data_IF_217236573414
#
_entry.id   IF_217236573414
#
_cell.length_a   1.000
_cell.length_b   1.000
_cell.length_c   1.000
_cell.angle_alpha   90.00
_cell.angle_beta   90.00
_cell.angle_gamma   90.00
#
_symmetry.space_group_name_H-M   'P 1'
#
loop_
_entity.id
_entity.type
_entity.pdbx_description
1 polymer ?
#
# COMPACT_ATOMS: atom_id res chain seq x y z
N UNK A 1 -16.03 4.07 17.20
CA UNK A 1 -16.86 4.18 15.88
C UNK A 1 -16.39 2.66 15.49
N UNK A 2 -17.26 2.38 14.41
CA UNK A 2 -16.74 0.71 14.18
C UNK A 2 -16.24 1.13 12.81
N UNK A 3 -16.10 1.81 12.03
CA UNK A 3 -15.20 2.39 10.63
C UNK A 3 -14.74 3.60 10.42
N UNK A 4 -13.43 3.85 9.71
CA UNK A 4 -12.55 5.02 10.13
C UNK A 4 -13.32 5.85 8.85
N UNK A 5 -14.33 6.92 8.97
CA UNK A 5 -15.11 7.71 8.43
C UNK A 5 -14.02 8.90 7.80
N UNK A 6 -14.36 9.52 6.80
CA UNK A 6 -13.32 10.84 6.12
C UNK A 6 -13.81 11.90 7.19
N UNK A 7 -15.02 11.97 8.05
CA UNK A 7 -15.37 13.06 8.45
C UNK A 7 -14.87 13.20 9.32
N UNK A 8 -14.40 11.29 10.50
CA UNK A 8 -13.69 11.53 11.60
C UNK A 8 -12.48 12.19 11.66
N UNK A 9 -11.59 11.64 10.75
CA UNK A 9 -10.55 12.26 10.07
C UNK A 9 -10.19 13.33 9.99
N UNK A 10 -11.17 14.28 9.30
CA UNK A 10 -11.06 15.43 8.77
C UNK A 10 -11.12 16.13 10.21
N UNK A 11 -11.88 15.71 11.15
CA UNK A 11 -12.21 16.73 12.17
C UNK A 11 -10.80 16.65 13.17
N UNK A 12 -10.16 15.28 13.49
CA UNK A 12 -8.98 15.08 14.02
C UNK A 12 -7.56 16.10 13.26
N UNK A 13 -7.66 15.93 11.92
CA UNK A 13 -6.55 16.26 11.41
C UNK A 13 -6.50 18.14 11.15
N UNK A 14 -8.00 18.68 11.14
CA UNK A 14 -8.19 20.16 11.48
C UNK A 14 -7.20 20.81 12.66
N UNK A 15 -7.23 19.50 13.79
CA UNK A 15 -6.51 19.80 15.02
C UNK A 15 -4.96 20.10 14.76
N UNK A 16 -4.86 19.61 14.03
CA UNK A 16 -2.76 19.43 13.98
C UNK A 16 -2.18 20.29 12.73
N UNK A 17 -1.34 20.80 13.10
CA UNK A 17 -0.47 21.28 11.93
C UNK A 17 -0.30 20.37 10.50
N UNK A 18 0.09 20.91 9.59
CA UNK A 18 -0.11 20.10 7.79
C UNK A 18 1.32 19.62 7.88
N UNK A 19 1.43 18.16 7.93
CA UNK A 19 2.52 17.70 8.06
C UNK A 19 3.16 17.79 6.90
N UNK A 20 4.79 17.65 6.16
CA UNK A 20 5.46 17.52 5.13
C UNK A 20 5.13 16.00 4.83
N UNK A 21 5.13 15.33 5.19
CA UNK A 21 5.04 13.96 4.78
C UNK A 21 3.90 13.31 5.56
N UNK A 22 2.71 12.14 5.18
CA UNK A 22 2.38 11.27 5.89
C UNK A 22 2.28 9.89 5.55
N UNK A 23 2.44 8.80 6.34
CA UNK A 23 2.53 7.49 5.69
C UNK A 23 1.25 6.97 6.56
N UNK A 24 0.55 6.14 5.48
CA UNK A 24 -0.68 5.89 6.24
C UNK A 24 -0.69 4.18 4.93
N UNK A 25 -2.03 2.83 5.60
CA UNK A 25 -2.00 1.55 5.57
C UNK A 25 -2.94 1.96 3.95
N UNK A 26 -3.45 3.31 4.13
CA UNK A 26 -4.49 2.93 2.85
C UNK A 26 -5.79 3.14 2.92
N UNK A 27 -6.29 3.12 4.15
CA UNK A 27 -7.59 3.58 4.47
C UNK A 27 -8.57 4.68 3.54
N UNK A 28 -8.87 3.91 2.90
CA UNK A 28 -10.16 5.12 2.15
C UNK A 28 -10.58 6.51 2.72
N UNK A 29 -10.75 6.16 3.72
CA UNK A 29 -11.56 7.53 4.76
C UNK A 29 -10.29 8.35 5.15
N UNK A 30 -9.25 7.93 5.50
CA UNK A 30 -7.64 8.40 5.49
C UNK A 30 -7.65 9.66 4.56
N UNK A 31 -7.52 8.78 3.34
CA UNK A 31 -6.90 9.01 1.81
C UNK A 31 -7.64 10.52 1.14
N UNK A 32 -9.41 10.41 1.50
CA UNK A 32 -9.96 11.53 2.00
C UNK A 32 -9.98 12.27 2.39
N UNK A 33 -9.72 12.36 3.47
CA UNK A 33 -9.33 13.42 4.58
C UNK A 33 -8.24 14.38 3.97
N UNK A 34 -7.17 13.75 4.02
CA UNK A 34 -5.62 13.91 3.59
C UNK A 34 -5.81 15.05 2.74
N UNK A 35 -6.12 14.83 1.48
CA UNK A 35 -6.34 15.54 0.46
C UNK A 35 -7.37 17.01 0.56
N UNK A 36 -8.59 16.57 1.42
CA UNK A 36 -8.80 17.93 1.98
C UNK A 36 -8.15 18.73 2.97
N UNK A 37 -7.45 18.13 3.90
CA UNK A 37 -7.26 19.13 5.51
C UNK A 37 -5.88 19.21 4.73
N UNK A 38 -5.18 18.10 4.18
CA UNK A 38 -3.82 19.39 3.99
C UNK A 38 -3.07 18.01 3.07
N UNK A 39 -3.37 19.33 1.64
CA UNK A 39 -3.46 19.28 0.21
C UNK A 39 -1.75 19.27 0.01
N UNK A 40 -0.81 19.61 0.91
CA UNK A 40 0.45 19.97 0.61
C UNK A 40 1.10 18.88 1.30
N UNK A 41 0.66 17.74 1.85
CA UNK A 41 1.14 16.90 2.74
C UNK A 41 2.01 15.83 1.24
N UNK A 42 2.68 15.67 1.28
CA UNK A 42 3.08 14.08 0.79
C UNK A 42 2.40 12.97 1.68
N UNK A 43 2.24 11.73 0.72
CA UNK A 43 1.54 10.71 0.91
C UNK A 43 2.55 9.68 0.84
N UNK A 44 3.31 8.62 1.47
CA UNK A 44 3.15 7.60 1.45
C UNK A 44 2.66 6.62 1.76
N UNK A 45 2.42 5.55 1.02
CA UNK A 45 1.75 4.02 1.25
C UNK A 45 2.37 3.43 2.05
N UNK A 46 2.27 2.68 3.35
CA UNK A 46 3.47 2.17 4.22
C UNK A 46 3.77 0.95 2.92
N UNK A 47 4.90 0.14 2.92
CA UNK A 47 5.38 -0.56 2.15
C UNK A 47 5.33 -1.76 2.51
N UNK A 48 5.24 -1.86 4.04
CA UNK A 48 5.07 -2.95 4.45
C UNK A 48 3.59 -3.66 4.06
N UNK A 49 1.98 -2.79 4.28
CA UNK A 49 0.64 -2.97 4.03
C UNK A 49 0.77 -3.15 2.67
N UNK A 50 1.55 -2.25 1.84
CA UNK A 50 1.46 -2.78 0.06
C UNK A 50 2.11 -4.49 -0.01
N UNK A 51 3.13 -4.58 0.88
CA UNK A 51 3.33 -6.01 0.64
C UNK A 51 2.20 -6.79 1.20
N UNK A 52 1.92 -6.98 2.02
CA UNK A 52 0.79 -7.69 2.69
C UNK A 52 -0.43 -7.40 1.54
N UNK A 53 -0.88 -6.48 1.04
CA UNK A 53 -1.93 -6.56 0.13
C UNK A 53 -1.94 -7.69 -0.92
N UNK A 54 -0.46 -7.09 -1.56
CA UNK A 54 -0.06 -8.69 -2.96
C UNK A 54 -0.12 -9.53 -2.10
N UNK A 55 0.71 -10.03 -0.86
CA UNK A 55 0.53 -11.30 -0.80
C UNK A 55 -0.86 -11.89 -0.21
N UNK A 56 -1.91 -11.19 0.19
CA UNK A 56 -3.57 -11.39 0.10
C UNK A 56 -3.77 -11.88 -0.73
N UNK A 57 -3.33 -11.19 -2.59
CA UNK A 57 -3.86 -11.37 -3.69
C UNK A 57 -3.01 -12.85 -4.51
N UNK A 58 -2.00 -12.79 -4.04
CA UNK A 58 -0.88 -13.66 -4.92
C UNK A 58 -0.72 -14.96 -3.76
N UNK A 59 -1.01 -14.94 -2.59
CA UNK A 59 -1.42 -15.97 -1.55
C UNK A 59 0.38 -16.06 -1.12
N UNK A 60 0.97 -17.14 -0.21
CA UNK A 60 2.34 -16.93 0.13
C UNK A 60 2.83 -18.18 -0.30
N UNK A 61 1.63 -18.51 -1.23
CA UNK A 61 2.52 -19.91 -2.36
C UNK A 61 1.85 -20.30 -3.14
N UNK A 62 2.04 -18.82 -4.60
CA UNK A 62 1.20 -18.62 -5.55
C UNK A 62 1.70 -20.03 -6.16
N UNK A 63 0.48 -20.58 -6.75
CA UNK A 63 0.60 -21.65 -7.89
C UNK A 63 1.10 -21.39 -9.05
N UNK A 64 0.82 -20.03 -10.44
CA UNK A 64 1.29 -19.88 -11.30
C UNK A 64 2.59 -18.73 -11.20
N UNK A 65 3.19 -19.04 -12.27
CA UNK A 65 4.43 -18.37 -12.23
C UNK A 65 4.54 -16.82 -12.17
N UNK A 66 3.47 -16.13 -12.69
CA UNK A 66 3.60 -14.72 -12.32
C UNK A 66 3.22 -14.47 -11.18
N UNK A 67 2.05 -15.14 -10.63
CA UNK A 67 2.09 -15.05 -9.02
C UNK A 67 3.57 -14.81 -8.26
N UNK A 68 4.36 -16.47 -8.16
CA UNK A 68 5.16 -16.27 -7.66
C UNK A 68 6.03 -14.79 -7.87
N UNK A 69 6.72 -14.65 -9.41
CA UNK A 69 7.62 -13.48 -9.66
C UNK A 69 7.08 -11.82 -9.14
N UNK A 70 5.17 -12.01 -9.05
CA UNK A 70 4.78 -10.76 -8.53
C UNK A 70 4.35 -10.53 -6.91
N UNK A 71 4.56 -11.72 -6.40
CA UNK A 71 4.81 -11.94 -4.72
C UNK A 71 6.53 -11.84 -4.35
N UNK A 72 7.30 -12.12 -4.99
CA UNK A 72 8.82 -12.00 -4.63
C UNK A 72 9.09 -10.56 -5.41
N UNK A 73 8.74 -9.58 -6.16
CA UNK A 73 8.74 -8.81 -6.54
C UNK A 73 8.25 -7.36 -5.47
N UNK A 74 7.01 -8.19 -4.84
CA UNK A 74 6.40 -7.37 -3.65
C UNK A 74 7.60 -7.16 -1.99
N UNK A 75 7.97 -8.43 -2.35
CA UNK A 75 8.82 -8.82 -0.55
C UNK A 75 10.04 -8.10 -1.13
N UNK A 76 10.98 -7.57 -2.24
CA UNK A 76 11.61 -6.48 -2.70
C UNK A 76 11.29 -5.08 -2.21
N UNK A 77 10.18 -4.48 -2.64
CA UNK A 77 9.61 -3.36 -2.11
C UNK A 77 10.38 -3.27 -0.69
N UNK A 78 10.70 -4.03 0.74
CA UNK A 78 10.10 -4.02 1.51
C UNK A 78 12.35 -3.71 1.97
N UNK A 79 12.60 -3.72 0.83
CA UNK A 79 14.25 -3.82 0.83
C UNK A 79 15.22 -2.29 -0.19
N UNK A 80 13.90 -1.37 -0.60
CA UNK A 80 14.60 -0.65 -1.87
C UNK A 80 14.48 0.61 -0.64
N UNK A 81 15.56 1.09 -1.05
CA UNK A 81 15.88 2.39 0.05
C UNK A 81 17.02 3.12 -0.96
N UNK A 82 16.85 3.22 -2.05
CA UNK A 82 17.81 4.06 -3.14
C UNK A 82 16.23 4.70 -4.43
N UNK A 83 16.46 5.25 -4.83
CA UNK A 83 15.76 5.63 -6.05
C UNK A 83 16.07 4.93 -7.41
N UNK A 84 17.61 4.99 -7.61
CA UNK A 84 17.70 3.70 -8.18
C UNK A 84 17.35 2.66 -8.01
N UNK A 85 17.31 1.89 -7.02
CA UNK A 85 16.58 0.68 -6.92
C UNK A 85 15.25 0.98 -7.11
N UNK A 86 14.57 2.14 -6.33
CA UNK A 86 12.59 2.11 -6.80
C UNK A 86 13.11 2.17 -8.84
N UNK A 87 13.47 2.94 -9.17
CA UNK A 87 13.45 2.87 -10.58
C UNK A 87 13.60 1.67 -11.42
N UNK A 88 14.72 0.44 -11.20
CA UNK A 88 14.96 -0.43 -11.41
C UNK A 88 14.00 -1.14 -11.14
N UNK A 89 13.37 -1.22 -9.75
CA UNK A 89 12.54 -2.08 -9.66
C UNK A 89 10.79 -1.71 -10.33
N UNK A 90 10.69 -0.42 -10.22
CA UNK A 90 9.27 -0.40 -11.83
C UNK A 90 9.70 -1.09 -13.38
N UNK A 91 10.63 -0.60 -13.46
CA UNK A 91 11.36 -1.09 -14.80
C UNK A 91 10.83 -2.78 -14.96
N UNK A 92 11.26 -3.35 -13.98
CA UNK A 92 11.00 -4.84 -13.80
C UNK A 92 9.69 -5.06 -13.99
N UNK A 93 9.19 -4.59 -13.27
CA UNK A 93 7.09 -4.31 -12.78
C UNK A 93 6.59 -4.49 -14.28
N UNK A 94 7.15 -3.49 -15.38
CA UNK A 94 6.32 -3.39 -16.58
C UNK A 94 7.10 -4.04 -17.31
N UNK A 95 8.17 -4.89 -17.04
CA UNK A 95 8.68 -6.15 -17.61
C UNK A 95 7.99 -7.60 -17.40
N UNK A 96 7.16 -7.48 -15.99
CA UNK A 96 6.79 -8.86 -15.73
C UNK A 96 5.06 -8.37 -16.88
N UNK A 97 4.65 -7.06 -16.15
CA UNK A 97 3.21 -6.97 -17.19
C UNK A 97 3.24 -7.07 -18.47
N UNK A 98 4.29 -6.98 -19.03
CA UNK A 98 4.17 -7.30 -20.72
C UNK A 98 4.60 -8.63 -20.80
N UNK A 99 5.41 -8.93 -19.83
CA UNK A 99 5.53 -10.65 -19.97
C UNK A 99 4.36 -11.39 -19.82
N UNK A 100 3.42 -11.15 -19.09
CA UNK A 100 1.95 -12.18 -18.41
C UNK A 100 0.52 -11.26 -19.30
N UNK A 101 1.06 -9.89 -19.81
CA UNK A 101 -0.14 -9.80 -20.35
C UNK A 101 -1.58 -10.57 -20.79
N UNK A 102 -0.81 -11.77 -21.93
CA UNK A 102 -1.94 -12.39 -22.33
C UNK A 102 -2.87 -13.27 -20.96
N UNK A 103 -1.84 -13.62 -20.29
CA UNK A 103 -2.31 -14.38 -18.77
C UNK A 103 -3.38 -13.30 -17.87
N UNK A 104 -2.76 -12.00 -17.84
CA UNK A 104 -3.87 -11.43 -17.24
C UNK A 104 -5.21 -10.77 -17.79
N UNK A 105 -5.12 -10.88 -19.18
CA UNK A 105 -6.32 -11.09 -19.83
C UNK A 105 -6.92 -12.25 -20.21
N UNK A 106 -6.65 -13.26 -19.70
CA UNK A 106 -7.70 -14.73 -19.73
C UNK A 106 -8.68 -14.28 -18.73
N UNK A 107 -10.20 -14.46 -20.00
CA UNK A 107 -11.73 -14.97 -19.00
C UNK A 107 -11.94 -16.34 -19.53
N UNK A 108 -12.54 -16.47 -18.36
CA UNK A 108 -13.38 -17.28 -17.98
C UNK A 108 -15.36 -16.91 -18.12
N UNK A 109 -15.78 -18.01 -18.74
CA UNK A 109 -17.22 -17.66 -18.80
C UNK A 109 -17.86 -18.84 -17.84
N UNK A 110 -18.71 -18.27 -16.58
CA UNK A 110 -19.30 -18.74 -15.98
C UNK A 110 -20.96 -19.74 -16.68
N UNK A 111 -21.13 -20.77 -15.53
CA UNK A 111 -22.78 -21.29 -16.05
C UNK A 111 -23.39 -20.30 -17.03
N UNK A 112 -23.82 -19.17 -16.31
CA UNK A 112 -24.50 -17.83 -16.84
C UNK A 112 -24.32 -17.31 -18.26
N UNK A 113 -23.06 -17.43 -18.78
CA UNK A 113 -22.77 -17.16 -20.14
C UNK A 113 -21.83 -15.84 -19.28
N UNK A 114 -21.49 -15.10 -18.10
CA UNK A 114 -21.32 -13.69 -17.68
C UNK A 114 -19.40 -14.00 -17.89
N UNK A 115 -18.55 -13.38 -17.90
CA UNK A 115 -17.50 -13.09 -18.32
C UNK A 115 -16.37 -12.83 -17.51
N UNK A 116 -15.95 -12.98 -16.92
CA UNK A 116 -14.87 -12.54 -15.79
C UNK A 116 -13.19 -13.02 -15.75
N UNK A 117 -12.76 -12.11 -15.05
CA UNK A 117 -11.01 -12.67 -15.37
C UNK A 117 -10.83 -13.59 -14.51
N UNK A 118 -9.77 -14.55 -15.70
CA UNK A 118 -9.56 -16.05 -14.95
C UNK A 118 -8.90 -15.47 -13.70
N UNK A 119 -7.67 -14.59 -14.07
CA UNK A 119 -6.97 -14.19 -13.16
C UNK A 119 -7.10 -13.01 -11.72
N UNK A 120 -8.45 -13.01 -11.72
CA UNK A 120 -8.97 -11.89 -11.25
C UNK A 120 -8.12 -10.73 -9.93
N UNK A 121 -7.32 -12.14 -8.89
CA UNK A 121 -6.67 -11.75 -8.10
C UNK A 121 -5.41 -11.00 -8.63
N UNK A 122 -4.67 -11.59 -9.73
CA UNK A 122 -3.26 -11.05 -9.58
C UNK A 122 -3.32 -9.99 -10.42
N UNK A 123 -4.54 -9.91 -11.35
CA UNK A 123 -4.84 -8.69 -12.05
C UNK A 123 -5.23 -7.60 -10.64
N UNK A 124 -5.63 -7.48 -9.73
CA UNK A 124 -6.27 -6.81 -8.45
C UNK A 124 -4.68 -6.16 -8.03
N UNK A 125 -3.69 -7.53 -7.92
CA UNK A 125 -2.27 -6.88 -7.12
C UNK A 125 -1.70 -5.82 -8.10
N UNK A 126 -1.64 -6.19 -9.21
CA UNK A 126 -1.65 -5.45 -10.43
C UNK A 126 -1.46 -4.31 -10.77
N UNK A 127 -3.01 -4.09 -10.56
CA UNK A 127 -3.99 -2.91 -10.58
C UNK A 127 -3.73 -2.12 -9.42
N UNK A 128 -3.51 -2.51 -8.71
CA UNK A 128 -3.21 -1.95 -7.04
C UNK A 128 -1.89 -1.00 -6.94
N UNK A 129 -0.76 -1.79 -7.42
CA UNK A 129 0.91 -1.40 -7.68
C UNK A 129 0.70 -0.29 -8.99
N UNK A 130 -0.08 -0.43 -10.14
CA UNK A 130 -0.37 0.62 -10.93
C UNK A 130 -0.46 1.68 -10.64
N UNK A 131 -1.63 1.73 -9.30
CA UNK A 131 -2.40 2.57 -8.86
C UNK A 131 -1.01 3.49 -7.90
N UNK A 132 -0.43 2.76 -6.99
CA UNK A 132 0.35 3.46 -5.86
C UNK A 132 1.19 4.20 -6.86
N UNK A 133 1.69 3.70 -8.23
CA UNK A 133 2.99 4.39 -8.93
C UNK A 133 2.70 5.71 -9.55
N UNK A 134 1.48 5.41 -9.98
CA UNK A 134 0.79 6.80 -10.93
C UNK A 134 0.54 7.64 -10.15
N UNK A 135 0.04 7.25 -8.48
CA UNK A 135 -0.18 8.09 -7.43
C UNK A 135 1.32 9.26 -6.60
N UNK A 136 2.00 8.91 -7.19
CA UNK A 136 3.57 8.74 -6.53
C UNK A 136 3.48 8.17 -5.21
N UNK A 137 2.63 7.60 -4.74
CA UNK A 137 2.30 7.14 -3.32
C UNK A 137 3.28 6.03 -2.52
N UNK A 138 3.72 5.51 -3.69
CA UNK A 138 4.78 4.14 -3.47
C UNK A 138 6.16 4.12 -2.84
N UNK A 139 6.95 5.33 -3.43
CA UNK A 139 8.37 5.73 -3.02
C UNK A 139 8.39 7.04 -2.73
N UNK A 140 7.49 7.96 -2.08
CA UNK A 140 7.90 8.88 -1.79
C UNK A 140 8.49 9.39 -0.73
N UNK A 141 8.96 8.21 -0.10
CA UNK A 141 9.81 8.26 1.28
C UNK A 141 11.22 8.28 0.57
N UNK A 142 11.62 8.46 -0.36
CA UNK A 142 12.95 8.11 -1.66
C UNK A 142 12.93 10.00 -2.01
N UNK A 143 11.83 10.76 -1.38
CA UNK A 143 12.27 12.13 -2.36
C UNK A 143 13.29 12.43 -1.77
N UNK A 144 13.73 13.64 -2.47
CA UNK A 144 15.62 14.31 -2.15
C UNK A 144 15.44 15.31 -1.27
N UNK A 145 14.43 15.86 -1.43
CA UNK A 145 14.09 17.06 0.00
C UNK A 145 13.81 16.80 1.22
N UNK A 146 12.90 15.53 1.13
CA UNK A 146 12.33 15.40 2.28
C UNK A 146 13.66 14.32 2.70
N UNK A 147 14.20 13.46 2.30
CA UNK A 147 15.55 12.94 3.03
C UNK A 147 16.45 13.39 3.54
N UNK A 148 16.93 14.75 2.78
CA UNK A 148 18.03 15.68 2.70
C UNK A 148 17.82 16.42 4.23
N UNK A 149 16.58 16.69 4.59
CA UNK A 149 15.89 17.12 5.88
C UNK A 149 15.52 15.94 7.05
N UNK A 150 15.19 15.34 6.67
CA UNK A 150 14.13 14.35 7.53
C UNK A 150 14.52 12.94 7.33
N UNK A 151 14.25 12.55 8.85
CA UNK A 151 14.44 10.95 8.67
C UNK A 151 12.61 10.25 8.04
N UNK A 152 12.73 10.37 6.27
CA UNK A 152 11.56 9.70 6.21
C UNK A 152 11.29 8.10 6.40
N UNK A 153 10.10 7.56 7.00
CA UNK A 153 9.78 6.35 7.25
C UNK A 153 8.93 5.55 5.89
N UNK A 154 9.82 4.18 5.20
CA UNK A 154 8.66 3.53 4.19
C UNK A 154 7.44 3.15 4.56
N UNK A 155 8.00 2.64 6.54
CA UNK A 155 6.82 1.99 6.87
C UNK A 155 5.97 3.06 8.21
N UNK A 156 4.76 2.42 9.08
CA UNK A 156 4.12 2.66 9.83
C UNK A 156 4.27 1.26 10.98
N UNK A 157 5.33 0.60 10.56
CA UNK A 157 5.49 -0.93 11.20
C UNK A 157 5.83 -0.06 13.04
N UNK A 158 6.69 0.55 13.12
CA UNK A 158 7.53 1.18 14.87
C UNK A 158 6.12 2.02 15.44
N UNK A 159 4.92 2.55 15.01
CA UNK A 159 3.82 2.82 15.66
C UNK A 159 3.27 1.88 15.66
N UNK A 160 2.94 0.98 14.87
CA UNK A 160 2.18 -0.20 15.03
C UNK A 160 2.91 -1.31 15.90
N UNK A 161 4.14 -1.60 15.79
CA UNK A 161 4.49 -2.84 17.11
C UNK A 161 4.99 -2.53 18.42
N UNK A 162 5.06 -1.09 18.62
CA UNK A 162 5.57 -0.68 19.67
C UNK A 162 4.49 0.34 20.75
N UNK A 163 4.12 1.56 20.35
CA UNK A 163 3.06 1.98 20.52
C UNK A 163 1.65 1.54 20.76
N UNK A 164 1.17 0.68 19.54
CA UNK A 164 -0.23 0.36 19.25
C UNK A 164 -0.36 -1.17 20.05
N UNK A 165 0.71 -1.77 20.59
CA UNK A 165 1.20 -2.92 21.20
C UNK A 165 0.94 -2.54 22.49
N UNK A 166 1.32 -1.73 23.14
CA UNK A 166 1.22 -1.39 24.32
C UNK A 166 0.00 -1.01 24.82
N UNK A 167 -0.52 0.10 24.21
CA UNK A 167 -1.86 0.33 24.46
C UNK A 167 -3.28 -0.13 24.15
N UNK A 168 -3.05 -1.85 23.19
CA UNK A 168 -3.70 -2.46 23.01
C UNK A 168 -3.06 -3.13 24.30
N UNK A 169 -2.19 -3.69 25.00
CA UNK A 169 -2.48 -4.14 26.36
C UNK A 169 -2.76 -3.79 27.80
N UNK A 170 -2.56 -1.71 27.54
CA UNK A 170 -3.35 -1.09 28.22
C UNK A 170 -4.42 -1.81 28.43
N UNK A 171 -5.49 -1.14 27.14
CA UNK A 171 -7.10 -1.47 27.16
C UNK A 171 -7.38 -2.96 27.25
N UNK A 172 -6.78 -3.76 26.61
CA UNK A 172 -7.42 -5.05 27.17
C UNK A 172 -7.37 -5.28 29.24
N UNK A 173 -6.64 -4.98 29.62
CA UNK A 173 -6.14 -5.10 31.26
C UNK A 173 -7.53 -3.99 31.64
N UNK A 174 -7.90 -3.20 31.24
CA UNK A 174 -9.26 -1.93 31.83
C UNK A 174 -10.15 -2.69 30.63
N UNK A 175 -10.61 -3.64 30.57
CA UNK A 175 -12.12 -4.19 30.02
C UNK A 175 -12.91 -4.70 30.97
N UNK A 176 -12.35 -4.48 32.43
CA UNK A 176 -12.62 -5.06 33.50
C UNK A 176 -13.76 -4.06 34.71
N UNK A 177 -13.97 -2.67 34.01
CA UNK A 177 -14.60 -1.22 35.04
C UNK A 177 -15.43 -1.32 34.09
#
# INVERSE_FOLDING_TARGET
>A
CRYEYAAAWTALMKRIAEPRMVVSDGGTGFAKALKKVWPGAKHQRCVFHVFCQVRRYTTSRPNSMAGKELYNMAKELLKINTKEEADLWIKRFIEWINKYEDFLNEMTVDENGNRRPTHERILKAEKSLIKLIRENTLFTYLDKELRDKFNTPSTNNRIEGSVNSRLREMLRNHRGL
#
